data_IF_912532210347
#
_entry.id   IF_912532210347
#
_cell.length_a   1.000
_cell.length_b   1.000
_cell.length_c   1.000
_cell.angle_alpha   90.00
_cell.angle_beta   90.00
_cell.angle_gamma   90.00
#
_symmetry.space_group_name_H-M   'P 1'
#
loop_
_entity.id
_entity.type
_entity.pdbx_description
1 polymer ?
#
# COMPACT_ATOMS: atom_id res chain seq x y z
N UNK A 1 -16.36 20.06 15.83
CA UNK A 1 -15.29 19.93 15.25
C UNK A 1 -15.48 18.49 14.69
N UNK A 2 -15.93 17.99 13.64
CA UNK A 2 -16.00 16.67 13.74
C UNK A 2 -14.69 16.00 13.30
N UNK A 3 -13.91 14.53 14.32
CA UNK A 3 -13.07 13.75 14.21
C UNK A 3 -13.73 13.02 12.99
N UNK A 4 -13.50 12.97 11.63
CA UNK A 4 -13.57 11.68 10.67
C UNK A 4 -12.73 11.00 11.09
N UNK A 5 -12.91 9.41 10.97
CA UNK A 5 -11.91 8.61 11.46
C UNK A 5 -11.27 8.63 10.27
N UNK A 6 -10.31 8.11 10.09
CA UNK A 6 -9.22 7.78 9.32
C UNK A 6 -9.34 6.95 8.60
N UNK A 7 -9.89 6.56 7.46
CA UNK A 7 -10.65 5.91 6.11
C UNK A 7 -9.16 4.95 6.10
N UNK A 8 -9.48 3.69 5.84
CA UNK A 8 -8.48 2.77 5.52
C UNK A 8 -8.08 3.07 3.86
N UNK A 9 -9.33 3.78 3.49
CA UNK A 9 -8.77 3.00 2.03
C UNK A 9 -8.09 4.39 1.39
N UNK A 10 -7.14 4.27 0.09
CA UNK A 10 -6.50 5.24 -0.17
C UNK A 10 -7.50 6.59 -1.30
N UNK A 11 -7.33 7.34 -0.96
CA UNK A 11 -8.29 8.96 -1.62
C UNK A 11 -7.29 9.44 -2.94
N UNK A 12 -8.20 7.88 -3.62
CA UNK A 12 -7.56 8.38 -5.49
C UNK A 12 -8.37 8.79 -5.87
N UNK A 13 -8.25 9.97 -7.21
CA UNK A 13 -9.38 10.52 -8.41
C UNK A 13 -9.56 9.62 -9.01
N UNK A 14 -10.90 9.55 -9.59
CA UNK A 14 -11.48 9.48 -10.65
C UNK A 14 -10.40 8.74 -11.87
N UNK A 15 -10.09 7.55 -12.45
CA UNK A 15 -9.73 6.85 -13.34
C UNK A 15 -9.45 7.90 -14.61
N UNK A 16 -8.35 7.33 -15.24
CA UNK A 16 -7.19 6.50 -15.09
C UNK A 16 -6.12 6.74 -13.96
N UNK A 17 -5.77 5.78 -13.09
CA UNK A 17 -4.34 5.82 -12.43
C UNK A 17 -3.66 4.46 -12.52
N UNK A 18 -2.39 4.50 -11.57
CA UNK A 18 -1.99 3.36 -11.49
C UNK A 18 -2.44 2.46 -10.17
N UNK A 19 -1.59 1.37 -9.93
CA UNK A 19 -1.98 0.48 -8.34
C UNK A 19 -0.50 -0.25 -8.92
N UNK A 20 0.09 -0.26 -7.98
CA UNK A 20 1.30 -0.97 -7.49
C UNK A 20 1.08 -1.91 -6.49
N UNK A 21 0.71 -3.48 -6.82
CA UNK A 21 1.07 -4.51 -5.79
C UNK A 21 1.88 -5.13 -5.26
N UNK A 22 2.34 -5.16 -4.08
CA UNK A 22 3.71 -5.68 -3.07
C UNK A 22 2.35 -6.77 -2.91
N UNK A 23 2.73 -8.13 -3.36
CA UNK A 23 2.68 -9.20 -2.25
C UNK A 23 3.39 -9.71 -1.18
N UNK A 24 3.53 -10.35 -0.19
CA UNK A 24 5.08 -10.79 0.63
C UNK A 24 4.29 -11.83 1.19
N UNK A 25 5.28 -12.91 1.56
CA UNK A 25 5.38 -13.85 2.61
C UNK A 25 6.39 -13.50 3.43
N UNK A 26 6.54 -13.36 5.12
CA UNK A 26 7.16 -12.76 5.67
C UNK A 26 7.89 -14.20 6.03
N UNK A 27 9.61 -14.22 6.69
CA UNK A 27 10.03 -15.03 7.12
C UNK A 27 9.86 -14.94 8.47
N UNK A 28 10.00 -15.62 9.82
CA UNK A 28 9.93 -16.21 11.15
C UNK A 28 10.27 -15.10 11.75
N UNK A 29 9.89 -14.52 12.74
CA UNK A 29 10.69 -12.97 13.56
C UNK A 29 9.81 -12.00 12.86
N UNK A 30 10.04 -10.82 13.64
CA UNK A 30 9.68 -9.20 13.36
C UNK A 30 11.00 -8.89 12.40
N UNK A 31 12.88 -9.07 12.73
CA UNK A 31 13.50 -8.65 12.07
C UNK A 31 13.46 -7.74 11.93
N UNK A 32 13.09 -6.44 12.51
CA UNK A 32 12.95 -5.45 11.79
C UNK A 32 11.88 -4.75 10.70
N UNK A 33 11.47 -5.81 10.18
CA UNK A 33 10.39 -5.43 9.19
C UNK A 33 8.98 -4.36 9.80
N UNK A 34 8.89 -4.18 10.07
CA UNK A 34 7.58 -3.71 10.65
C UNK A 34 8.02 -2.01 10.51
N UNK A 35 9.20 -1.83 11.14
CA UNK A 35 9.30 -0.55 11.18
C UNK A 35 9.84 -0.51 9.51
N UNK A 36 10.59 -1.25 8.96
CA UNK A 36 11.13 -1.01 7.75
C UNK A 36 9.76 -1.21 6.59
N UNK A 37 8.54 -1.56 6.89
CA UNK A 37 7.43 -1.61 6.16
C UNK A 37 6.65 0.06 6.07
N UNK A 38 6.67 0.13 7.34
CA UNK A 38 6.13 1.51 7.91
C UNK A 38 7.07 2.57 6.91
N UNK A 39 8.19 2.78 7.27
CA UNK A 39 9.03 3.48 6.87
C UNK A 39 9.02 3.35 4.48
N UNK A 40 8.95 2.22 4.33
CA UNK A 40 8.32 1.96 2.27
C UNK A 40 7.35 2.44 2.62
N UNK A 41 6.06 2.74 3.22
CA UNK A 41 4.94 2.93 3.31
C UNK A 41 5.08 4.37 3.32
N UNK A 42 5.88 5.69 3.93
CA UNK A 42 6.39 6.84 4.55
C UNK A 42 6.88 6.86 3.29
N UNK A 43 7.92 6.57 3.00
CA UNK A 43 8.42 6.89 1.66
C UNK A 43 7.48 6.84 0.40
N UNK A 44 6.70 6.32 0.13
CA UNK A 44 6.32 6.30 -0.69
C UNK A 44 5.07 7.26 -0.80
N UNK A 45 4.40 7.39 0.43
CA UNK A 45 3.56 8.67 0.07
C UNK A 45 4.46 9.85 0.57
N UNK A 46 5.85 10.11 0.47
CA UNK A 46 6.51 11.40 -0.02
C UNK A 46 6.84 11.68 -1.51
N UNK A 47 6.44 10.38 -2.20
CA UNK A 47 7.06 10.55 -3.61
C UNK A 47 6.31 11.49 -4.56
N UNK A 48 6.63 12.43 -5.27
CA UNK A 48 5.10 12.99 -6.06
C UNK A 48 4.70 11.94 -7.09
N UNK A 49 3.01 12.18 -7.21
CA UNK A 49 2.54 11.67 -7.90
C UNK A 49 1.91 10.11 -6.98
N UNK A 50 2.32 10.24 -5.78
CA UNK A 50 1.69 9.24 -4.58
C UNK A 50 0.33 9.70 -3.99
N UNK A 51 -0.90 8.96 -4.87
CA UNK A 51 -2.39 8.98 -4.10
C UNK A 51 -2.40 8.37 -3.02
N UNK A 52 -1.62 7.51 -2.22
CA UNK A 52 -2.03 6.79 -1.03
C UNK A 52 -1.47 5.82 -1.53
N UNK A 53 -1.63 4.81 0.27
CA UNK A 53 -0.89 3.55 0.12
C UNK A 53 -2.55 2.64 1.19
N UNK A 54 -2.68 1.59 1.10
CA UNK A 54 -3.49 0.52 2.02
C UNK A 54 -3.03 -1.12 1.94
N UNK A 55 -2.85 -1.16 2.81
CA UNK A 55 -2.21 -2.49 3.09
C UNK A 55 -3.11 -3.11 4.63
N UNK A 56 -2.63 -5.38 3.75
CA UNK A 56 -3.68 -5.81 4.71
C UNK A 56 -2.55 -6.75 5.19
N UNK A 57 -2.56 -8.00 6.20
CA UNK A 57 -1.63 -8.98 6.54
C UNK A 57 -2.39 -9.53 7.38
N UNK A 58 -2.52 -11.00 6.78
CA UNK A 58 -3.08 -12.23 7.54
C UNK A 58 -2.31 -12.74 8.56
N UNK A 59 -2.74 -13.70 9.45
CA UNK A 59 -2.07 -13.93 11.10
C UNK A 59 -1.02 -14.75 10.39
N UNK A 60 -1.01 -15.33 9.73
CA UNK A 60 -0.27 -16.19 8.51
C UNK A 60 1.07 -15.88 7.91
N UNK A 61 0.88 -14.36 8.58
CA UNK A 61 2.36 -13.58 7.38
C UNK A 61 2.42 -12.95 5.91
N UNK A 62 0.78 -13.70 5.27
CA UNK A 62 1.22 -13.35 4.20
C UNK A 62 0.50 -11.48 3.95
N UNK A 63 0.66 -10.79 3.12
CA UNK A 63 0.16 -9.47 3.19
C UNK A 63 0.72 -8.46 1.79
N UNK A 64 -0.41 -8.00 1.82
CA UNK A 64 -0.28 -6.99 0.45
C UNK A 64 -0.07 -5.60 1.34
N UNK A 65 0.29 -4.93 0.08
CA UNK A 65 0.73 -3.41 -0.35
C UNK A 65 0.21 -2.84 -1.42
N UNK A 66 -0.76 -1.92 -1.86
CA UNK A 66 -1.33 -1.55 -2.69
C UNK A 66 -0.92 0.01 -2.49
N UNK A 67 0.02 0.54 -3.89
CA UNK A 67 0.26 2.09 -3.52
C UNK A 67 -0.45 2.66 -4.64
N UNK A 68 -1.01 3.87 -5.09
CA UNK A 68 -1.38 3.94 -5.87
C UNK A 68 -0.87 5.63 -6.40
N UNK A 69 -0.88 5.80 -7.82
CA UNK A 69 0.21 6.67 -8.50
C UNK A 69 -0.63 7.50 -10.04
N UNK A 70 -0.94 8.62 -9.88
CA UNK A 70 -1.11 9.22 -10.76
C UNK A 70 -0.40 9.01 -12.31
N UNK A 71 0.72 8.78 -12.60
CA UNK A 71 1.04 8.33 -13.61
C UNK A 71 2.53 7.27 -13.73
N UNK A 72 2.69 6.86 -14.67
CA UNK A 72 3.61 6.09 -15.16
C UNK A 72 5.15 6.36 -14.92
N UNK A 73 5.77 7.97 -15.39
CA UNK A 73 6.81 8.31 -14.29
C UNK A 73 6.85 8.17 -13.27
N UNK A 74 6.18 8.66 -12.33
CA UNK A 74 5.67 8.73 -10.54
C UNK A 74 6.23 7.39 -10.34
N UNK A 75 5.98 5.97 -11.09
CA UNK A 75 5.91 4.67 -10.95
C UNK A 75 7.64 4.53 -10.95
N UNK A 76 7.93 4.61 -12.26
CA UNK A 76 9.33 4.79 -12.85
C UNK A 76 10.86 5.03 -11.42
N UNK A 77 9.94 6.29 -11.15
CA UNK A 77 10.95 7.48 -10.38
C UNK A 77 10.76 6.28 -8.73
N UNK A 78 9.50 5.97 -8.07
CA UNK A 78 9.17 4.92 -7.43
C UNK A 78 9.76 3.92 -7.19
N UNK A 79 9.93 2.86 -8.26
CA UNK A 79 10.81 1.96 -8.64
C UNK A 79 12.01 1.46 -8.59
N UNK A 80 13.02 2.84 -8.77
CA UNK A 80 13.99 3.28 -8.69
C UNK A 80 14.12 2.83 -6.94
N UNK A 81 13.72 3.96 -6.19
CA UNK A 81 13.72 4.41 -4.77
C UNK A 81 13.73 3.01 -4.33
N UNK A 82 12.52 2.02 -4.41
CA UNK A 82 12.36 0.95 -3.97
C UNK A 82 13.46 0.11 -4.37
N UNK A 83 14.27 0.11 -5.43
CA UNK A 83 15.37 -1.06 -5.98
C UNK A 83 16.20 -0.83 -5.51
N UNK A 84 17.05 0.82 -4.87
CA UNK A 84 17.87 1.10 -4.36
C UNK A 84 18.26 0.67 -2.80
N UNK A 85 16.40 0.51 -2.40
CA UNK A 85 16.08 0.60 -0.47
C UNK A 85 16.39 -1.63 -0.55
N UNK A 86 15.65 -2.33 -1.99
CA UNK A 86 16.25 -3.44 -2.23
C UNK A 86 17.53 -4.44 -2.24
N UNK A 87 17.90 -3.51 -3.09
CA UNK A 87 19.63 -3.58 -3.54
C UNK A 87 20.09 -3.40 -2.06
N UNK A 88 19.91 -3.36 -0.99
CA UNK A 88 20.79 -3.68 0.19
C UNK A 88 19.91 -4.95 0.29
N UNK A 89 21.11 -6.04 -0.12
CA UNK A 89 20.53 -7.62 0.00
C UNK A 89 19.97 -7.92 1.10
N UNK A 90 21.26 -7.53 2.56
CA UNK A 90 20.80 -8.10 3.13
C UNK A 90 19.55 -8.08 4.37
N UNK A 91 18.17 -7.08 3.56
CA UNK A 91 17.16 -7.00 4.19
C UNK A 91 16.09 -7.68 3.53
N UNK A 92 16.44 -8.17 1.89
CA UNK A 92 15.34 -9.05 1.13
C UNK A 92 15.52 -10.28 1.82
N UNK A 93 16.73 -10.80 2.29
CA UNK A 93 16.83 -12.25 2.69
C UNK A 93 16.45 -12.60 4.26
N UNK A 94 15.99 -11.37 4.97
CA UNK A 94 15.54 -11.10 6.31
C UNK A 94 14.37 -11.17 6.78
N UNK A 95 13.77 -10.67 5.48
CA UNK A 95 12.44 -10.32 5.43
C UNK A 95 11.55 -10.69 4.80
N UNK A 96 11.59 -11.37 3.63
CA UNK A 96 10.94 -11.79 2.78
C UNK A 96 11.06 -13.21 2.65
N UNK A 97 10.29 -14.02 2.83
CA UNK A 97 10.23 -15.54 2.34
C UNK A 97 9.98 -15.63 0.65
N UNK A 98 9.44 -14.82 0.36
CA UNK A 98 8.86 -14.40 -1.31
C UNK A 98 7.91 -13.36 -0.99
N UNK A 99 8.13 -13.06 -2.62
CA UNK A 99 7.42 -11.60 -2.64
C UNK A 99 7.33 -11.56 -4.37
N UNK A 100 6.12 -10.88 -4.59
CA UNK A 100 5.69 -10.26 -6.14
C UNK A 100 5.46 -8.97 -5.91
N UNK A 101 5.60 -8.25 -7.17
CA UNK A 101 5.21 -6.71 -7.33
C UNK A 101 4.72 -7.31 -8.78
N UNK A 102 3.40 -6.35 -8.88
CA UNK A 102 2.92 -6.40 -9.76
C UNK A 102 2.28 -4.80 -10.45
N UNK A 103 2.28 -4.18 -11.87
CA UNK A 103 1.70 -2.98 -11.92
C UNK A 103 0.80 -3.07 -13.20
N UNK A 104 -0.69 -2.48 -12.60
CA UNK A 104 -1.56 -2.28 -13.19
C UNK A 104 -1.96 -0.75 -13.46
N UNK A 105 -2.77 -0.48 -14.76
CA UNK A 105 -3.87 0.83 -14.80
C UNK A 105 -4.80 0.50 -14.20
N UNK A 106 -5.61 1.14 -13.59
CA UNK A 106 -6.55 1.26 -13.08
C UNK A 106 -7.68 1.87 -14.14
N UNK A 107 -8.74 1.47 -14.41
CA UNK A 107 -9.44 1.50 -15.72
C UNK A 107 -10.93 2.59 -15.28
N UNK A 108 -11.28 1.90 -14.25
CA UNK A 108 -12.49 1.90 -13.61
C UNK A 108 -12.39 1.63 -11.96
N UNK A 109 -13.47 2.62 -11.18
CA UNK A 109 -13.07 2.83 -9.72
C UNK A 109 -15.06 2.66 -9.38
N UNK A 110 -15.03 2.20 -7.80
CA UNK A 110 -16.44 2.44 -7.55
C UNK A 110 -16.26 2.10 -5.93
N UNK A 111 -17.19 3.21 -5.48
CA UNK A 111 -17.11 2.89 -3.88
C UNK A 111 -18.66 3.04 -3.67
N UNK A 112 -18.70 2.37 -2.06
CA UNK A 112 -19.89 2.50 -1.16
C UNK A 112 -19.88 2.24 -0.45
N UNK A 113 -20.60 3.57 0.47
CA UNK A 113 -20.62 3.40 2.55
C UNK A 113 -22.05 3.29 2.67
N UNK A 114 -21.93 2.23 3.56
CA UNK A 114 -23.34 1.80 4.54
C UNK A 114 -24.06 3.25 5.19
N UNK A 115 -24.91 3.63 4.68
CA UNK A 115 -25.42 4.43 5.92
C UNK A 115 -25.56 3.67 7.42
N UNK A 116 -24.74 4.41 8.61
CA UNK A 116 -25.25 3.71 9.69
C UNK A 116 -26.68 3.80 10.12
N UNK A 117 -27.29 2.77 10.45
CA UNK A 117 -28.91 2.66 9.85
C UNK A 117 -29.09 3.30 11.57
N UNK A 118 -30.44 4.70 11.36
CA UNK A 118 -31.61 5.03 12.37
C UNK A 118 -31.63 4.29 12.70
N UNK A 119 -31.39 4.28 14.51
CA UNK A 119 -32.45 3.21 15.34
C UNK A 119 -34.12 3.61 14.64
N UNK A 120 -34.33 2.43 14.33
CA UNK A 120 -35.88 2.26 14.53
C UNK A 120 -36.17 1.88 15.78
N UNK A 121 -36.62 3.36 15.91
CA UNK A 121 -37.29 3.16 17.77
C UNK A 121 -38.38 2.28 18.08
N UNK A 122 -38.81 1.51 19.00
CA UNK A 122 -39.50 0.91 19.53
C UNK A 122 -40.69 -0.12 18.23
#
# INVERSE_FOLDING_TARGET
MSTAQPSPFANTPEPPYYVVTFSSVRTEGDNGYGAMAERMAELALQQPGCLGAESARDADGFGITNSYWADEESLKAWKQVVSHLAAQRLGRERWYKQYKVRIARVERAYQFTAEEGASHGE
#
